data_IF_229274164839
#
_entry.id   IF_229274164839
#
_cell.length_a   1.000
_cell.length_b   1.000
_cell.length_c   1.000
_cell.angle_alpha   90.00
_cell.angle_beta   90.00
_cell.angle_gamma   90.00
#
_symmetry.space_group_name_H-M   'P 1'
#
loop_
_entity.id
_entity.type
_entity.pdbx_description
1 polymer ?
#
# COMPACT_ATOMS: atom_id res chain seq x y z
N UNK A 1 18.26 -18.53 18.43
CA UNK A 1 18.15 -16.86 17.62
C UNK A 1 16.66 -16.68 18.26
N UNK A 2 16.55 -15.73 18.67
CA UNK A 2 15.08 -15.22 18.95
C UNK A 2 14.06 -15.32 17.67
N UNK A 3 13.26 -15.86 17.84
CA UNK A 3 11.96 -15.41 16.93
C UNK A 3 11.75 -14.06 15.76
N UNK A 4 11.76 -14.08 15.01
CA UNK A 4 11.91 -12.82 14.39
C UNK A 4 10.07 -12.73 14.00
N UNK A 5 9.10 -11.42 14.16
CA UNK A 5 8.14 -11.80 14.00
C UNK A 5 7.89 -10.09 12.96
N UNK A 6 6.47 -10.64 12.20
CA UNK A 6 6.19 -9.10 11.16
C UNK A 6 5.10 -8.74 11.70
N UNK A 7 5.30 -7.09 11.48
CA UNK A 7 3.99 -6.46 11.61
C UNK A 7 4.21 -5.23 10.48
N UNK A 8 2.11 -5.18 10.08
CA UNK A 8 2.28 -4.30 9.22
C UNK A 8 0.94 -3.61 9.64
N UNK A 9 0.71 -2.70 9.02
CA UNK A 9 -0.78 -2.06 9.05
C UNK A 9 -2.09 -2.60 7.63
N UNK A 10 -3.06 -2.57 7.83
CA UNK A 10 -3.86 -2.52 6.81
C UNK A 10 -4.27 -2.30 5.33
N UNK A 11 -3.01 -1.10 5.23
CA UNK A 11 -2.88 -0.82 3.81
C UNK A 11 -2.03 -1.12 3.26
N UNK A 12 -1.01 -2.39 3.51
CA UNK A 12 -0.26 -3.32 2.80
C UNK A 12 -0.27 -4.40 1.83
N UNK A 13 -2.44 -4.06 1.26
CA UNK A 13 -2.97 -4.97 0.31
C UNK A 13 -2.13 -6.84 0.40
N UNK A 14 -2.13 -7.20 1.35
CA UNK A 14 -1.88 -8.84 1.85
C UNK A 14 -3.08 -9.93 1.74
N UNK A 15 -2.70 -11.20 0.85
CA UNK A 15 -3.77 -11.79 1.18
C UNK A 15 -4.26 -12.44 2.08
N UNK A 16 -5.08 -12.90 2.80
CA UNK A 16 -5.45 -13.78 3.84
C UNK A 16 -4.42 -14.56 3.55
N UNK A 17 -4.22 -15.58 2.79
CA UNK A 17 -3.20 -16.39 2.63
C UNK A 17 -1.87 -16.37 2.53
N UNK A 18 -1.26 -15.17 2.48
CA UNK A 18 0.01 -14.88 2.73
C UNK A 18 0.06 -14.38 4.10
N UNK A 19 -0.55 -13.46 4.60
CA UNK A 19 -1.20 -13.45 6.18
C UNK A 19 -0.92 -14.93 7.18
N UNK A 20 -1.45 -15.74 6.58
CA UNK A 20 -1.44 -17.16 7.55
C UNK A 20 -0.21 -17.68 7.27
N UNK A 21 0.18 -17.24 6.01
CA UNK A 21 1.54 -18.71 5.44
C UNK A 21 2.75 -18.02 6.24
N UNK A 22 2.34 -16.55 6.67
CA UNK A 22 4.06 -16.06 7.01
C UNK A 22 3.42 -15.05 8.71
N UNK A 23 2.49 -15.95 8.92
CA UNK A 23 2.30 -15.35 10.35
C UNK A 23 2.69 -13.96 10.82
N UNK A 24 1.94 -13.15 9.91
CA UNK A 24 1.90 -11.74 9.81
C UNK A 24 1.02 -10.90 10.31
N UNK A 25 1.45 -10.45 11.38
CA UNK A 25 -0.16 -9.79 12.39
C UNK A 25 0.09 -8.25 11.59
N UNK A 26 -1.38 -7.97 11.24
CA UNK A 26 -1.98 -6.53 10.53
C UNK A 26 -2.59 -5.79 12.00
N UNK A 27 -2.15 -4.52 11.75
CA UNK A 27 -2.85 -3.48 12.88
C UNK A 27 -3.90 -3.41 11.70
N UNK A 28 -5.24 -2.36 11.99
CA UNK A 28 -6.11 -2.22 11.60
C UNK A 28 -6.20 -0.78 11.23
N UNK A 29 -6.20 0.11 10.36
CA UNK A 29 -6.67 1.40 10.38
C UNK A 29 -8.08 1.74 10.64
N UNK A 30 -8.47 2.55 10.57
CA UNK A 30 -9.85 2.58 10.31
C UNK A 30 -10.27 3.83 9.50
N UNK A 31 -11.71 3.81 9.07
CA UNK A 31 -12.35 4.18 8.11
C UNK A 31 -13.99 4.63 8.34
N UNK A 32 -13.96 6.18 7.76
CA UNK A 32 -15.45 6.62 8.25
C UNK A 32 -16.42 6.95 7.18
N UNK A 33 -17.03 6.41 7.24
CA UNK A 33 -18.23 6.18 5.59
C UNK A 33 -19.72 6.56 5.79
N UNK A 34 -20.01 7.30 5.39
CA UNK A 34 -21.97 7.26 5.78
C UNK A 34 -22.23 7.68 7.48
N UNK A 35 -21.35 8.52 7.94
CA UNK A 35 -21.01 8.60 9.43
C UNK A 35 -20.82 7.93 10.05
N UNK A 36 -20.50 6.38 9.81
CA UNK A 36 -20.14 5.35 10.76
C UNK A 36 -18.44 4.77 10.22
N UNK A 37 -17.86 4.70 11.31
CA UNK A 37 -16.36 4.11 11.69
C UNK A 37 -16.17 2.70 11.97
N UNK A 38 -15.59 2.05 11.00
CA UNK A 38 -15.34 0.91 10.42
C UNK A 38 -13.50 0.88 10.62
N UNK A 39 -13.48 -0.28 11.18
CA UNK A 39 -12.03 -1.14 11.22
C UNK A 39 -12.07 -1.88 9.78
N UNK A 40 -10.69 -1.27 8.83
CA UNK A 40 -10.03 -1.98 7.86
C UNK A 40 -10.13 -3.29 7.60
N UNK A 41 -10.56 -4.39 7.13
CA UNK A 41 -10.46 -5.45 6.76
C UNK A 41 -11.05 -6.72 8.03
N UNK A 42 -11.83 -5.45 8.78
CA UNK A 42 -12.07 -6.49 10.22
C UNK A 42 -13.97 -6.01 9.95
N UNK A 43 -14.26 -4.81 10.05
CA UNK A 43 -15.82 -4.48 9.96
C UNK A 43 -16.68 -3.73 9.18
N UNK A 44 -15.56 -3.67 7.69
CA UNK A 44 -15.59 -3.65 6.19
C UNK A 44 -14.91 -4.45 5.60
N UNK A 45 -15.72 -4.65 4.63
CA UNK A 45 -15.45 -5.17 3.41
C UNK A 45 -14.79 -4.49 2.35
N UNK A 46 -13.50 -4.09 1.57
CA UNK A 46 -13.61 -3.68 0.28
C UNK A 46 -14.18 -3.32 -0.64
N UNK A 47 -15.30 -4.19 -1.01
CA UNK A 47 -16.47 -4.23 -1.88
C UNK A 47 -17.59 -3.81 -1.07
N UNK A 48 -17.42 -3.80 -0.17
CA UNK A 48 -18.99 -3.22 0.62
C UNK A 48 -18.42 -1.50 0.89
N UNK A 49 -17.21 -0.86 1.54
CA UNK A 49 -16.67 -0.15 1.17
C UNK A 49 -16.68 0.68 0.48
N UNK A 50 -16.44 0.55 -1.21
CA UNK A 50 -16.18 0.97 -2.10
C UNK A 50 -18.04 1.73 -2.49
N UNK A 51 -18.95 0.79 -2.47
CA UNK A 51 -20.43 0.77 -2.81
C UNK A 51 -20.98 1.95 -1.66
N UNK A 52 -20.75 1.81 -0.59
CA UNK A 52 -20.92 3.03 0.81
C UNK A 52 -20.10 4.12 0.42
N UNK A 53 -19.56 3.99 -0.23
CA UNK A 53 -18.62 5.83 -0.41
C UNK A 53 -18.88 6.25 -1.83
N UNK A 54 -19.43 5.06 -2.74
CA UNK A 54 -20.21 5.52 -4.01
C UNK A 54 -21.52 6.34 -3.76
N UNK A 55 -22.47 5.95 -2.36
CA UNK A 55 -23.75 5.97 -2.34
C UNK A 55 -23.65 7.36 -1.04
N UNK A 56 -22.26 7.88 -0.98
CA UNK A 56 -22.37 8.95 0.11
C UNK A 56 -22.25 10.54 -0.18
N UNK A 57 -23.11 10.74 0.31
CA UNK A 57 -22.60 12.53 -0.19
C UNK A 57 -21.24 13.01 -0.04
N UNK A 58 -20.74 12.40 1.28
CA UNK A 58 -19.52 13.08 1.71
C UNK A 58 -18.62 12.02 1.56
N UNK A 59 -17.28 12.88 1.19
CA UNK A 59 -16.06 11.88 1.34
C UNK A 59 -15.91 11.27 2.38
N UNK A 60 -15.41 10.05 2.23
CA UNK A 60 -14.83 9.10 3.64
C UNK A 60 -13.38 9.82 4.07
N UNK A 61 -13.53 9.06 5.51
CA UNK A 61 -11.95 9.61 6.10
C UNK A 61 -11.24 8.64 6.54
N UNK A 62 -10.07 8.52 6.75
CA UNK A 62 -9.19 7.51 7.24
C UNK A 62 -8.64 8.15 8.96
N UNK A 63 -8.12 7.26 9.31
CA UNK A 63 -7.77 7.23 10.91
C UNK A 63 -6.70 6.33 10.96
N UNK A 64 -5.32 6.56 11.47
CA UNK A 64 -4.22 5.65 11.65
C UNK A 64 -4.83 5.13 12.83
N UNK A 65 -4.19 3.26 13.36
CA UNK A 65 -4.40 2.79 14.22
C UNK A 65 -4.23 3.65 15.82
N UNK A 66 -4.94 3.50 17.06
CA UNK A 66 -4.45 3.88 17.96
C UNK A 66 -3.56 3.35 18.42
N UNK A 67 -2.99 4.58 19.32
CA UNK A 67 -1.87 4.22 20.61
C UNK A 67 -1.51 2.77 21.30
N UNK A 68 -2.99 2.75 21.94
CA UNK A 68 -3.33 1.80 22.91
C UNK A 68 -3.19 0.29 22.23
N UNK A 69 -3.86 0.46 20.94
CA UNK A 69 -3.76 -1.04 20.13
C UNK A 69 -2.48 -1.16 19.32
N UNK A 70 -1.57 -0.77 19.16
CA UNK A 70 -0.45 -0.66 19.16
C UNK A 70 0.49 -1.28 20.41
N UNK A 71 0.36 -0.66 21.45
CA UNK A 71 0.79 -0.95 22.41
C UNK A 71 0.69 -2.48 22.78
N UNK A 72 -0.68 -2.57 23.05
CA UNK A 72 -1.39 -4.32 23.10
C UNK A 72 -0.55 -5.36 22.20
N UNK A 73 -0.37 -5.03 21.00
CA UNK A 73 -0.38 -5.71 19.89
C UNK A 73 1.30 -5.98 20.23
N UNK A 74 2.28 -4.98 20.29
CA UNK A 74 3.77 -5.09 20.64
C UNK A 74 4.18 -5.82 21.47
N UNK A 75 2.72 -5.34 23.13
CA UNK A 75 3.09 -6.07 24.27
C UNK A 75 3.08 -7.92 23.66
N UNK A 76 2.22 -8.15 23.20
CA UNK A 76 1.60 -9.35 22.64
C UNK A 76 2.38 -10.57 22.13
N UNK A 77 3.56 -9.67 20.69
CA UNK A 77 4.13 -10.10 19.99
C UNK A 77 5.62 -10.66 20.36
N UNK A 78 5.85 -9.68 21.38
CA UNK A 78 7.25 -9.91 22.51
C UNK A 78 7.06 -10.64 23.58
N UNK A 79 5.76 -10.79 24.08
CA UNK A 79 6.14 -11.69 25.16
C UNK A 79 6.53 -12.73 25.31
N UNK A 80 6.99 -13.25 23.96
CA UNK A 80 7.75 -14.56 24.02
C UNK A 80 9.60 -14.08 23.95
N UNK A 81 9.85 -13.15 24.11
CA UNK A 81 10.92 -13.17 23.66
C UNK A 81 11.49 -12.74 22.29
N UNK A 82 10.22 -12.82 21.32
CA UNK A 82 10.54 -12.34 20.09
C UNK A 82 11.38 -10.86 19.85
N UNK A 83 11.69 -10.62 18.58
CA UNK A 83 11.72 -9.29 17.96
C UNK A 83 10.80 -9.17 17.12
N UNK A 84 10.87 -8.15 16.62
CA UNK A 84 9.42 -7.59 15.82
C UNK A 84 10.09 -6.56 14.69
N UNK A 85 9.81 -6.74 13.75
CA UNK A 85 9.89 -5.90 12.04
C UNK A 85 8.41 -5.22 11.78
N UNK A 86 8.28 -3.83 12.69
CA UNK A 86 7.09 -3.33 12.23
C UNK A 86 7.43 -2.47 11.05
N UNK A 87 6.88 -2.96 9.92
CA UNK A 87 6.78 -2.41 8.11
C UNK A 87 5.34 -1.43 8.02
N UNK A 88 5.28 -0.36 7.80
CA UNK A 88 4.34 0.74 7.96
C UNK A 88 4.22 1.43 6.58
N UNK A 89 2.85 2.02 6.36
CA UNK A 89 2.78 2.71 5.32
C UNK A 89 3.47 4.24 5.44
N UNK A 90 3.87 5.18 4.34
CA UNK A 90 4.57 5.96 4.32
C UNK A 90 4.18 7.12 5.37
N UNK A 91 5.28 7.75 6.21
CA UNK A 91 4.93 8.38 6.57
C UNK A 91 4.65 10.18 6.18
N UNK A 92 4.81 10.17 4.99
CA UNK A 92 4.37 11.57 3.95
C UNK A 92 2.40 11.84 4.16
N UNK A 93 2.03 9.93 3.97
CA UNK A 93 0.76 9.79 3.86
C UNK A 93 -0.15 9.44 5.32
N UNK A 94 0.30 9.41 6.15
CA UNK A 94 -0.19 8.79 7.44
C UNK A 94 0.70 8.95 8.71
N UNK A 95 0.34 9.59 9.85
CA UNK A 95 0.84 9.09 11.12
C UNK A 95 1.24 7.90 11.85
N UNK A 96 0.68 7.19 11.22
CA UNK A 96 0.89 5.30 11.50
C UNK A 96 2.43 5.62 12.31
N UNK A 97 2.89 5.34 11.43
CA UNK A 97 4.91 5.55 11.88
C UNK A 97 5.14 5.77 13.21
N UNK A 98 4.65 7.11 13.11
CA UNK A 98 4.96 8.05 14.46
C UNK A 98 3.76 7.32 15.42
N UNK A 99 3.05 7.37 15.58
CA UNK A 99 1.84 6.24 16.47
C UNK A 99 2.70 4.69 17.08
N UNK A 100 3.14 4.08 16.15
CA UNK A 100 3.65 2.90 16.21
C UNK A 100 5.21 3.17 17.14
N UNK A 101 5.88 4.40 16.30
CA UNK A 101 7.37 4.70 17.45
C UNK A 101 6.89 5.09 18.24
N UNK A 102 5.69 5.75 19.08
CA UNK A 102 5.37 6.18 20.19
C UNK A 102 4.94 4.75 21.03
N UNK A 103 4.42 4.13 20.64
CA UNK A 103 3.98 2.40 21.41
C UNK A 103 5.09 1.56 21.16
N UNK A 104 6.35 1.74 21.05
CA UNK A 104 7.73 1.30 21.42
C UNK A 104 8.28 1.97 22.29
N UNK A 105 7.93 3.12 22.82
CA UNK A 105 8.84 3.85 23.74
C UNK A 105 7.88 3.59 24.70
N UNK A 106 6.38 3.23 25.15
CA UNK A 106 5.16 3.22 26.01
C UNK A 106 5.79 2.00 26.73
N UNK A 107 6.08 1.10 25.42
CA UNK A 107 6.16 -0.63 26.22
C UNK A 107 7.40 -0.69 26.42
N UNK A 108 8.49 0.09 26.27
CA UNK A 108 9.72 -0.09 26.91
C UNK A 108 10.81 -1.24 26.03
N UNK A 109 9.88 -1.49 24.89
CA UNK A 109 10.53 -2.44 23.87
C UNK A 109 11.91 -1.90 22.93
N UNK A 110 11.99 -0.93 22.58
CA UNK A 110 12.95 -0.06 21.77
C UNK A 110 14.04 -1.46 21.47
N UNK A 111 14.79 -2.30 22.25
CA UNK A 111 15.82 -3.38 21.57
C UNK A 111 15.00 -4.32 21.01
N UNK A 112 13.76 -4.64 21.25
CA UNK A 112 13.13 -5.90 20.20
C UNK A 112 12.28 -5.11 19.23
N UNK A 113 11.57 -4.41 19.17
CA UNK A 113 10.92 -3.36 18.15
C UNK A 113 12.00 -2.59 16.92
N UNK A 114 11.78 -2.81 15.38
CA UNK A 114 11.94 -2.12 14.78
C UNK A 114 11.16 -1.70 13.79
N UNK A 115 10.78 -0.09 13.75
CA UNK A 115 10.23 0.21 12.89
C UNK A 115 10.14 0.72 11.85
N UNK A 116 10.19 0.30 10.91
CA UNK A 116 10.22 0.32 9.14
C UNK A 116 9.18 1.80 8.21
N UNK A 117 9.80 2.73 7.89
CA UNK A 117 8.72 3.37 6.96
C UNK A 117 9.15 2.73 5.76
N UNK A 118 8.13 1.73 4.99
CA UNK A 118 7.87 1.60 3.82
C UNK A 118 8.18 2.16 2.49
N UNK A 119 8.08 4.19 3.15
CA UNK A 119 8.07 5.28 1.68
C UNK A 119 6.99 4.76 1.14
N UNK A 120 5.73 3.64 1.09
CA UNK A 120 4.72 3.56 -0.12
C UNK A 120 3.56 3.17 0.87
N UNK A 121 3.13 2.80 0.26
CA UNK A 121 1.99 2.18 0.55
C UNK A 121 1.07 1.09 -0.50
N UNK A 122 -0.20 0.17 -0.35
CA UNK A 122 -0.38 -0.80 -0.86
C UNK A 122 0.44 -1.91 -1.42
N UNK A 123 -0.26 -2.71 -2.22
CA UNK A 123 0.99 -3.80 -2.82
C UNK A 123 2.37 -3.52 -2.89
N UNK A 124 2.82 -2.55 -2.85
CA UNK A 124 4.18 -2.11 -2.56
C UNK A 124 5.06 -2.37 -1.09
N UNK A 125 4.28 -1.81 -0.63
CA UNK A 125 4.07 -1.94 1.23
C UNK A 125 4.00 -3.21 1.29
N UNK A 126 2.91 -4.40 1.02
CA UNK A 126 2.83 -5.55 0.73
C UNK A 126 4.11 -6.54 0.69
N UNK A 127 4.62 -6.08 -0.80
CA UNK A 127 5.88 -6.87 -1.12
C UNK A 127 6.87 -6.64 0.07
N UNK A 128 7.49 -5.64 1.01
CA UNK A 128 8.49 -5.19 1.39
C UNK A 128 7.91 -6.17 2.90
N UNK A 129 6.91 -6.09 3.55
CA UNK A 129 6.58 -7.13 4.59
C UNK A 129 6.86 -8.85 3.86
N UNK A 130 6.48 -9.04 3.11
CA UNK A 130 6.44 -10.10 2.62
C UNK A 130 7.99 -10.79 2.53
N UNK A 131 9.01 -9.76 1.55
CA UNK A 131 10.27 -10.00 1.24
C UNK A 131 11.30 -9.57 2.98
N UNK A 132 10.51 -9.59 3.49
CA UNK A 132 11.02 -8.98 5.55
C UNK A 132 10.11 -11.02 6.35
N UNK A 133 9.17 -10.95 5.62
CA UNK A 133 8.75 -12.56 6.22
C UNK A 133 9.86 -13.30 5.94
N UNK A 134 9.84 -13.54 4.33
CA UNK A 134 10.63 -14.27 3.48
C UNK A 134 11.91 -14.38 4.26
N UNK A 135 12.94 -13.57 4.70
CA UNK A 135 13.91 -13.74 4.70
C UNK A 135 14.08 -13.83 6.53
N UNK A 136 12.92 -13.90 7.28
CA UNK A 136 12.80 -14.12 8.57
C UNK A 136 12.63 -15.62 9.07
N UNK A 137 12.29 -16.38 7.92
CA UNK A 137 11.68 -17.95 7.55
C UNK A 137 12.98 -18.40 7.39
N UNK A 138 13.66 -17.91 6.75
CA UNK A 138 15.47 -18.20 6.07
C UNK A 138 16.11 -17.74 7.35
N UNK A 139 15.73 -17.44 8.57
CA UNK A 139 16.92 -17.18 9.72
C UNK A 139 17.31 -16.11 9.82
N UNK A 140 17.65 -15.20 9.13
CA UNK A 140 18.16 -14.14 8.64
C UNK A 140 18.49 -13.09 9.75
N UNK A 141 19.13 -12.46 10.02
CA UNK A 141 19.55 -11.77 11.20
C UNK A 141 18.37 -10.25 10.97
N UNK A 142 18.39 -9.24 12.06
CA UNK A 142 17.11 -8.11 11.61
C UNK A 142 18.58 -7.28 11.15
N UNK A 143 19.70 -7.53 11.31
CA UNK A 143 20.58 -6.04 10.36
C UNK A 143 20.59 -6.68 8.67
N UNK A 144 20.23 -8.39 8.58
CA UNK A 144 20.35 -8.74 6.94
C UNK A 144 18.96 -8.32 6.51
N UNK A 145 17.61 -8.11 7.09
CA UNK A 145 16.47 -7.93 6.68
C UNK A 145 16.55 -6.22 6.94
N UNK A 146 17.17 -5.98 7.70
CA UNK A 146 16.98 -4.43 6.64
C UNK A 146 17.91 -3.58 6.03
N UNK A 147 19.01 -3.77 5.73
CA UNK A 147 20.03 -4.08 4.64
C UNK A 147 18.38 -4.34 3.26
N UNK A 148 18.45 -5.59 2.98
CA UNK A 148 17.56 -6.13 1.82
C UNK A 148 16.61 -5.27 2.04
N UNK A 149 15.47 -4.80 2.53
CA UNK A 149 14.47 -3.71 2.53
C UNK A 149 14.96 -2.40 2.29
N UNK A 150 15.85 -2.08 2.48
CA UNK A 150 16.66 -0.56 1.80
C UNK A 150 17.03 -1.10 0.15
N UNK A 151 17.70 -1.80 -0.48
CA UNK A 151 17.86 -2.40 -1.53
C UNK A 151 16.32 -2.47 -2.32
N UNK A 152 15.54 -3.05 -1.44
CA UNK A 152 13.85 -2.87 -2.35
C UNK A 152 13.50 -1.29 -2.42
N UNK A 153 13.65 -0.94 -1.56
CA UNK A 153 12.90 0.44 -1.45
C UNK A 153 13.34 1.77 -2.57
N UNK A 154 15.03 1.36 -3.42
CA UNK A 154 15.61 1.47 -3.92
C UNK A 154 15.30 1.02 -5.40
N UNK A 155 14.47 0.32 -5.80
CA UNK A 155 14.01 -0.19 -7.01
C UNK A 155 12.82 -0.30 -6.98
N UNK A 156 12.23 -0.46 -5.83
CA UNK A 156 10.21 0.02 -5.82
C UNK A 156 9.94 0.97 -6.75
N UNK A 157 8.19 0.47 -7.44
CA UNK A 157 7.95 1.18 -8.28
C UNK A 157 6.29 1.21 -7.83
N UNK A 158 5.86 2.68 -7.25
CA UNK A 158 4.18 2.85 -7.47
C UNK A 158 3.99 3.43 -8.22
N UNK A 159 3.16 2.93 -9.79
CA UNK A 159 2.64 3.88 -10.73
C UNK A 159 0.85 4.10 -9.93
N UNK A 160 0.69 5.23 -10.22
CA UNK A 160 -0.76 5.49 -9.77
C UNK A 160 -1.45 6.21 -10.28
N UNK A 161 -2.78 5.76 -11.43
CA UNK A 161 -3.63 6.51 -11.87
C UNK A 161 -4.82 7.23 -11.30
N UNK A 162 -5.03 8.16 -10.87
CA UNK A 162 -6.33 9.28 -10.30
C UNK A 162 -7.29 9.26 -11.92
N UNK A 163 -8.12 8.91 -11.42
CA UNK A 163 -8.97 9.43 -12.34
C UNK A 163 -10.04 10.65 -12.23
N UNK A 164 -10.64 10.25 -11.00
CA UNK A 164 -11.05 11.33 -10.08
C UNK A 164 -10.31 12.06 -8.79
N UNK A 165 -10.45 13.15 -9.11
CA UNK A 165 -9.10 14.14 -8.85
C UNK A 165 -9.96 14.78 -6.95
N UNK A 166 -11.23 14.61 -7.02
CA UNK A 166 -11.55 15.08 -5.62
C UNK A 166 -11.72 14.15 -4.61
N UNK A 167 -11.47 13.03 -4.07
CA UNK A 167 -10.67 12.07 -3.17
C UNK A 167 -9.44 12.57 -3.21
N UNK A 168 -7.99 12.59 -3.42
CA UNK A 168 -6.76 12.98 -3.47
C UNK A 168 -6.70 14.33 -3.27
N UNK A 169 -7.47 15.19 -3.64
CA UNK A 169 -7.61 16.65 -3.41
C UNK A 169 -7.69 17.37 -2.06
N UNK A 170 -8.97 16.68 -1.55
CA UNK A 170 -9.91 16.88 -0.68
C UNK A 170 -9.59 16.64 0.70
N UNK A 171 -8.78 14.47 0.81
CA UNK A 171 -7.75 14.01 1.29
C UNK A 171 -6.27 14.48 2.07
N UNK A 172 -6.36 15.37 1.41
CA UNK A 172 -5.12 16.44 1.79
C UNK A 172 -3.33 15.58 1.18
N UNK A 173 -3.21 14.63 1.18
CA UNK A 173 -1.85 13.66 0.73
C UNK A 173 -1.48 14.36 -0.10
N UNK A 174 -1.76 15.28 -1.49
CA UNK A 174 -1.10 15.93 -2.43
C UNK A 174 -0.26 17.33 -1.82
N UNK A 175 -0.42 17.43 -0.74
CA UNK A 175 0.12 19.09 -0.09
C UNK A 175 -0.04 19.72 -1.15
N UNK A 176 0.97 20.82 -1.21
CA UNK A 176 0.84 22.01 -1.74
C UNK A 176 0.53 21.87 -3.05
N UNK A 177 0.42 20.78 -3.73
CA UNK A 177 0.01 20.57 -5.20
C UNK A 177 -1.18 20.59 -5.14
N UNK A 178 -1.67 20.16 -3.87
CA UNK A 178 -3.81 20.14 -4.30
C UNK A 178 -3.90 21.49 -4.98
N UNK A 179 -3.48 22.29 -4.84
CA UNK A 179 -4.09 23.65 -5.55
C UNK A 179 -3.73 24.09 -6.85
N UNK A 180 -2.68 23.58 -7.59
CA UNK A 180 -2.46 23.82 -8.74
C UNK A 180 -3.19 22.66 -9.65
N UNK A 181 -3.64 21.74 -9.00
CA UNK A 181 -4.69 20.72 -9.74
C UNK A 181 -6.29 20.83 -9.79
N UNK A 182 -6.50 21.59 -8.41
CA UNK A 182 -8.27 22.12 -7.79
C UNK A 182 -8.60 22.19 -8.71
N UNK A 183 -8.48 23.36 -9.65
CA UNK A 183 -9.41 23.91 -10.78
C UNK A 183 -9.35 23.62 -11.91
N UNK A 184 -8.44 21.75 -12.47
CA UNK A 184 -8.61 21.31 -13.69
C UNK A 184 -9.37 20.29 -13.57
N UNK A 185 -10.40 20.65 -15.03
CA UNK A 185 -11.92 19.75 -14.86
C UNK A 185 -11.07 18.97 -16.10
N UNK A 186 -11.58 17.45 -15.61
CA UNK A 186 -11.60 16.50 -16.80
C UNK A 186 -10.15 16.04 -16.75
N UNK A 187 -9.16 16.45 -15.59
CA UNK A 187 -7.44 15.78 -15.78
C UNK A 187 -7.75 14.85 -15.02
N UNK A 188 -6.71 14.03 -15.47
CA UNK A 188 -6.19 12.64 -15.07
C UNK A 188 -4.84 13.03 -14.27
N UNK A 189 -4.35 12.43 -13.45
CA UNK A 189 -2.68 12.41 -12.94
C UNK A 189 -2.42 10.84 -12.61
N UNK A 190 -0.80 10.87 -12.88
CA UNK A 190 -0.01 9.82 -12.58
C UNK A 190 0.80 10.53 -11.81
N UNK A 191 0.44 9.49 -10.44
CA UNK A 191 1.05 9.52 -9.21
C UNK A 191 2.76 8.23 -8.94
N UNK A 192 3.46 8.73 -8.28
CA UNK A 192 4.49 8.23 -8.16
C UNK A 192 5.42 8.32 -6.73
N UNK A 193 5.95 7.70 -5.47
CA UNK A 193 6.64 7.73 -5.00
C UNK A 193 7.87 7.61 -4.58
N UNK A 194 9.01 8.58 -5.53
CA UNK A 194 10.56 8.57 -5.51
C UNK A 194 10.63 8.86 -3.78
N UNK A 195 11.42 7.88 -3.55
CA UNK A 195 11.89 8.32 -1.64
C UNK A 195 11.17 8.68 -1.46
N UNK A 196 9.83 8.23 -1.03
CA UNK A 196 8.56 8.51 0.27
C UNK A 196 7.92 9.56 -0.18
N UNK A 197 8.26 10.48 -1.61
CA UNK A 197 7.56 11.45 -1.51
C UNK A 197 6.31 11.25 -2.64
N UNK A 198 5.08 11.62 -2.23
CA UNK A 198 4.11 11.77 -3.44
C UNK A 198 4.05 13.16 -4.36
N UNK A 199 4.68 11.90 -5.52
CA UNK A 199 4.47 12.86 -6.80
C UNK A 199 3.80 13.25 -7.77
N UNK A 200 3.43 13.96 -8.59
CA UNK A 200 2.52 13.81 -9.68
C UNK A 200 3.41 14.24 -11.04
N UNK A 201 3.77 13.07 -11.49
CA UNK A 201 4.55 12.59 -12.71
C UNK A 201 3.97 13.10 -13.79
N UNK A 202 2.64 12.80 -14.32
CA UNK A 202 2.21 13.27 -15.34
C UNK A 202 0.86 13.54 -15.32
N UNK A 203 0.53 14.62 -15.82
CA UNK A 203 -1.17 15.17 -15.97
C UNK A 203 -1.64 14.84 -17.27
N UNK A 204 -2.42 14.63 -17.50
CA UNK A 204 -3.34 14.62 -18.92
C UNK A 204 -5.02 14.25 -19.03
N UNK A 205 -5.53 14.22 -20.47
CA UNK A 205 -6.88 14.02 -20.14
C UNK A 205 -7.20 12.60 -21.17
N UNK A 206 -8.72 12.41 -20.81
CA UNK A 206 -9.48 11.16 -21.73
C UNK A 206 -8.36 9.78 -21.82
N UNK A 207 -9.07 9.34 -22.53
CA UNK A 207 -8.63 7.64 -22.66
C UNK A 207 -7.05 7.80 -23.10
N UNK A 208 -6.74 8.58 -24.27
CA UNK A 208 -5.19 8.51 -24.57
C UNK A 208 -4.02 8.42 -23.68
N UNK A 209 -4.49 9.87 -22.76
CA UNK A 209 -3.44 9.47 -21.52
C UNK A 209 -3.11 8.39 -20.41
N UNK A 210 -4.40 7.74 -20.13
CA UNK A 210 -4.31 6.30 -19.54
C UNK A 210 -3.75 5.33 -20.88
N UNK A 211 -4.03 5.05 -21.83
CA UNK A 211 -3.26 4.30 -22.71
C UNK A 211 -1.47 4.15 -22.83
N UNK A 212 -1.53 6.00 -22.69
CA UNK A 212 -0.23 6.19 -22.72
C UNK A 212 0.74 5.84 -21.44
N UNK A 213 0.10 6.07 -20.47
CA UNK A 213 0.33 5.69 -18.63
C UNK A 213 0.10 3.96 -18.84
N UNK A 214 -0.29 3.31 -19.25
CA UNK A 214 -0.34 1.79 -19.58
C UNK A 214 0.84 1.30 -20.17
N UNK A 215 1.25 1.81 -21.56
CA UNK A 215 2.24 1.89 -22.24
C UNK A 215 3.43 1.69 -21.79
N UNK A 216 3.76 3.05 -21.22
CA UNK A 216 5.08 3.58 -19.90
C UNK A 216 5.60 2.56 -19.15
N UNK A 217 4.23 1.55 -18.39
CA UNK A 217 4.33 0.91 -17.27
C UNK A 217 4.98 -0.53 -17.88
N UNK A 218 4.10 -0.72 -19.17
CA UNK A 218 4.62 -1.85 -19.55
C UNK A 218 5.92 -2.06 -20.63
N UNK A 219 6.18 -1.04 -21.10
CA UNK A 219 7.61 -0.38 -21.43
C UNK A 219 9.16 -0.56 -20.36
N UNK A 220 8.65 -0.37 -19.15
CA UNK A 220 9.85 -0.30 -18.17
C UNK A 220 9.76 -2.12 -17.16
N UNK A 221 8.65 -2.49 -17.34
CA UNK A 221 8.49 -3.93 -16.82
C UNK A 221 9.13 -4.81 -18.38
N UNK A 222 9.17 -4.54 -19.01
CA UNK A 222 9.64 -5.27 -20.35
C UNK A 222 10.84 -5.52 -20.19
N UNK A 223 11.47 -4.03 -19.90
CA UNK A 223 12.77 -3.78 -19.77
C UNK A 223 13.70 -3.95 -18.38
N UNK A 224 12.68 -4.37 -17.51
CA UNK A 224 13.08 -5.19 -16.11
C UNK A 224 12.76 -6.69 -15.77
N UNK A 225 12.06 -7.04 -16.65
CA UNK A 225 11.39 -8.59 -17.03
C UNK A 225 11.92 -9.70 -16.02
N UNK A 226 13.42 -9.51 -16.10
CA UNK A 226 13.82 -10.77 -15.25
C UNK A 226 14.69 -10.51 -14.42
N UNK A 227 14.46 -9.04 -13.68
CA UNK A 227 14.59 -8.76 -12.50
C UNK A 227 13.08 -8.96 -11.32
N UNK A 228 11.68 -8.81 -11.90
CA UNK A 228 10.32 -8.93 -11.51
C UNK A 228 10.40 -9.86 -11.21
N UNK A 229 9.84 -10.49 -10.01
CA UNK A 229 9.22 -11.49 -9.48
C UNK A 229 7.61 -11.10 -9.53
N UNK A 230 7.00 -10.31 -8.96
CA UNK A 230 5.98 -10.04 -8.73
C UNK A 230 5.24 -8.38 -9.06
N UNK A 231 4.27 -8.15 -10.02
CA UNK A 231 2.99 -7.40 -9.80
C UNK A 231 1.84 -6.88 -9.54
N UNK A 232 1.69 -5.75 -8.56
CA UNK A 232 0.77 -6.16 -8.10
C UNK A 232 -0.15 -4.90 -8.79
N UNK A 233 -1.55 -5.31 -9.16
CA UNK A 233 -2.39 -4.68 -9.79
C UNK A 233 -3.82 -4.29 -8.81
N UNK A 234 -3.80 -3.01 -8.42
CA UNK A 234 -4.51 -2.83 -7.38
C UNK A 234 -6.00 -1.62 -7.93
N UNK A 235 -6.92 -1.63 -7.83
CA UNK A 235 -8.05 -0.75 -8.19
C UNK A 235 -9.33 -0.25 -7.33
N UNK A 236 -9.96 0.32 -7.74
CA UNK A 236 -10.60 1.06 -7.06
C UNK A 236 -12.18 1.16 -8.24
N UNK A 237 -13.27 0.18 -7.96
CA UNK A 237 -14.11 -0.42 -8.82
C UNK A 237 -15.37 -1.17 -8.10
N UNK A 238 -16.69 -0.40 -8.48
CA UNK A 238 -18.05 -0.95 -8.16
C UNK A 238 -18.36 -2.23 -8.90
N UNK A 239 -17.94 -2.75 -9.65
CA UNK A 239 -18.46 -3.53 -10.54
C UNK A 239 -17.36 -4.63 -10.63
N UNK A 240 -16.32 -4.71 -9.25
CA UNK A 240 -15.27 -5.89 -9.52
C UNK A 240 -14.42 -5.33 -10.71
N UNK A 241 -13.43 -6.10 -10.63
CA UNK A 241 -12.38 -6.41 -11.23
C UNK A 241 -12.49 -5.72 -13.03
N UNK A 242 -12.33 -4.60 -12.99
CA UNK A 242 -12.06 -3.92 -14.75
C UNK A 242 -11.69 -4.93 -16.20
N UNK A 243 -12.17 -5.05 -16.69
CA UNK A 243 -11.63 -6.08 -17.96
C UNK A 243 -10.34 -5.08 -18.45
N UNK A 244 -10.26 -4.29 -18.59
CA UNK A 244 -8.96 -3.72 -19.18
C UNK A 244 -7.64 -3.93 -17.87
N UNK A 245 -7.68 -4.25 -17.00
CA UNK A 245 -6.61 -4.72 -16.05
C UNK A 245 -6.68 -6.31 -15.97
N UNK A 246 -7.51 -6.72 -16.17
CA UNK A 246 -6.81 -8.58 -16.67
C UNK A 246 -6.37 -8.52 -18.57
N UNK A 247 -6.72 -7.70 -18.85
CA UNK A 247 -6.26 -7.54 -20.38
C UNK A 247 -4.66 -7.30 -20.41
N UNK A 248 -4.62 -6.29 -19.00
CA UNK A 248 -3.33 -5.23 -18.92
C UNK A 248 -2.23 -6.72 -17.85
N UNK A 249 -2.94 -7.17 -17.02
CA UNK A 249 -2.58 -8.29 -16.37
C UNK A 249 -1.82 -9.83 -17.36
N UNK A 250 -2.49 -9.98 -18.04
CA UNK A 250 -2.32 -10.62 -19.27
C UNK A 250 -1.19 -10.51 -19.94
N UNK A 251 -1.38 -9.21 -20.66
CA UNK A 251 0.21 -8.28 -21.60
C UNK A 251 1.26 -8.74 -20.30
N UNK A 252 1.61 -8.45 -18.89
CA UNK A 252 2.61 -8.56 -18.33
C UNK A 252 2.89 -10.33 -18.24
N UNK A 253 2.10 -11.31 -18.51
CA UNK A 253 1.87 -12.72 -18.43
C UNK A 253 2.65 -12.73 -19.66
N UNK A 254 2.44 -12.76 -20.74
CA UNK A 254 2.71 -12.42 -22.28
C UNK A 254 4.31 -11.84 -22.27
N UNK A 255 4.68 -10.86 -21.67
CA UNK A 255 6.08 -10.54 -21.41
C UNK A 255 6.85 -11.36 -20.49
N UNK A 256 5.96 -12.03 -19.47
CA UNK A 256 7.37 -12.71 -19.23
C UNK A 256 6.47 -13.84 -18.39
N UNK A 257 5.85 -15.23 -18.52
CA UNK A 257 4.82 -16.17 -17.91
C UNK A 257 5.46 -16.45 -16.20
N UNK A 258 7.02 -15.92 -15.81
CA UNK A 258 7.11 -16.04 -14.62
C UNK A 258 6.99 -14.92 -13.44
N UNK A 259 6.62 -13.86 -14.45
CA UNK A 259 6.03 -12.55 -13.12
C UNK A 259 4.52 -13.00 -12.85
N UNK A 260 4.81 -13.24 -11.35
CA UNK A 260 3.31 -13.35 -10.41
C UNK A 260 2.29 -12.08 -10.50
N UNK A 261 1.05 -12.41 -11.27
CA UNK A 261 0.42 -10.82 -11.15
C UNK A 261 -0.66 -10.95 -10.31
N UNK A 262 -0.89 -10.20 -9.34
CA UNK A 262 -1.93 -10.15 -8.18
C UNK A 262 -2.84 -9.35 -8.92
N UNK A 263 -4.12 -9.23 -8.69
CA UNK A 263 -5.43 -8.31 -9.31
C UNK A 263 -5.88 -8.13 -8.19
N UNK A 264 -6.13 -7.01 -7.65
CA UNK A 264 -7.01 -6.87 -6.32
C UNK A 264 -7.44 -5.72 -5.76
N UNK A 265 -9.16 -5.34 -5.78
CA UNK A 265 -9.21 -4.32 -4.84
C UNK A 265 -8.95 -4.08 -3.77
N UNK A 266 -8.27 -2.38 -4.17
CA UNK A 266 -7.55 -2.25 -2.89
C UNK A 266 -8.08 -1.66 -1.48
N UNK A 267 -7.52 -1.59 -0.28
CA UNK A 267 -7.98 -1.67 0.48
C UNK A 267 -8.85 -0.38 0.94
N UNK A 268 -10.17 -0.31 1.49
CA UNK A 268 -10.82 1.48 2.23
C UNK A 268 -9.46 2.71 2.38
N UNK A 269 -8.83 2.23 2.99
CA UNK A 269 -8.09 3.03 3.15
C UNK A 269 -7.15 3.73 2.03
N UNK A 270 -7.10 3.56 1.20
CA UNK A 270 -6.29 3.54 0.00
C UNK A 270 -7.50 4.41 -1.23
N UNK A 271 -8.72 3.18 -1.27
CA UNK A 271 -9.88 4.10 -1.88
C UNK A 271 -10.38 5.15 -1.67
N UNK A 272 -10.59 5.39 -0.48
CA UNK A 272 -10.71 6.72 0.25
C UNK A 272 -10.08 8.05 -0.09
N UNK A 273 -8.93 7.59 -0.36
CA UNK A 273 -8.13 8.72 -0.96
C UNK A 273 -7.69 9.21 -2.82
N UNK A 274 -7.28 7.70 -3.23
CA UNK A 274 -7.12 7.32 -4.65
C UNK A 274 -8.59 7.96 -5.47
N UNK A 275 -10.15 7.82 -5.28
CA UNK A 275 -11.31 7.40 -5.26
C UNK A 275 -11.49 7.03 -6.17
N UNK A 276 -13.10 6.94 -6.67
CA UNK A 276 -13.09 5.68 -7.95
C UNK A 276 -12.63 5.84 -9.67
N UNK A 277 -12.63 4.81 -9.99
CA UNK A 277 -11.97 4.22 -11.57
C UNK A 277 -10.25 4.21 -11.08
N UNK A 278 -9.72 4.79 -9.79
CA UNK A 278 -8.51 4.82 -9.66
C UNK A 278 -7.58 3.15 -9.90
N UNK A 279 -6.63 3.24 -10.14
CA UNK A 279 -5.55 2.18 -10.20
C UNK A 279 -4.33 2.19 -9.96
N UNK A 280 -3.54 0.93 -9.49
CA UNK A 280 -2.09 1.53 -9.62
C UNK A 280 -1.44 0.05 -9.60
N UNK A 281 -0.19 -0.33 -10.37
CA UNK A 281 0.51 -0.99 -10.78
C UNK A 281 2.26 -0.97 -9.57
N UNK A 282 2.05 -1.77 -9.33
CA UNK A 282 3.50 -2.09 -8.14
C UNK A 282 4.37 -2.95 -8.19
N UNK A 283 5.79 -2.71 -8.30
CA UNK A 283 6.41 -3.99 -8.40
C UNK A 283 7.91 -3.26 -7.88
N UNK A 284 8.78 -4.42 -7.87
CA UNK A 284 10.51 -3.80 -7.77
C UNK A 284 11.18 -4.39 -8.35
N UNK A 285 12.21 -3.95 -8.53
CA UNK A 285 13.49 -5.20 -9.37
C UNK A 285 14.51 -5.28 -9.02
N UNK A 286 15.34 -6.21 -8.65
CA UNK A 286 15.91 -6.72 -7.71
C UNK A 286 17.61 -7.19 -8.46
#
# INVERSE_FOLDING_TARGET
MSRIKILTDSSAQLTPEEIEKYDITVVPLSVTVGGNTYLDGIEISRQEFVKKMSESAELPKTSQPSIGRLVDTINDLTSDGSEVIGIFLAKVLSGTIDAARQAVKLTGKSDQVHIVDSELTDRAEGLQVLEAARDAEKGKSISEIMDHLEKIKKTQRLRLMIVNLENVIKGGRLGPISGKIANMLNIRIELQMPNGELKVAKKGRGKKFMMAFDQRVLDDIEANKEKIKEVGISYVSLDGVPQKLLDFAQKIKDINSKIDVLVRETSPIIATHAGMDAYAILYYTE
#
